data_IF_512787677174
#
_entry.id   IF_512787677174
#
_cell.length_a   1.000
_cell.length_b   1.000
_cell.length_c   1.000
_cell.angle_alpha   90.00
_cell.angle_beta   90.00
_cell.angle_gamma   90.00
#
_symmetry.space_group_name_H-M   'P 1'
#
loop_
_entity.id
_entity.type
_entity.pdbx_description
1 polymer ?
#
# COMPACT_ATOMS: atom_id res chain seq x y z
N UNK A 1 -23.51 -28.36 3.07
CA UNK A 1 -22.74 -28.48 3.65
C UNK A 1 -21.51 -28.20 3.26
N UNK A 2 -21.39 -27.31 1.87
CA UNK A 2 -19.53 -27.27 1.40
C UNK A 2 -19.10 -26.15 0.39
N UNK A 3 -20.07 -25.56 0.28
CA UNK A 3 -19.90 -23.61 0.00
C UNK A 3 -18.79 -23.40 0.91
N UNK A 4 -19.38 -23.27 1.78
CA UNK A 4 -18.06 -22.14 2.74
C UNK A 4 -16.67 -22.86 3.50
N UNK A 5 -16.10 -23.40 2.80
CA UNK A 5 -15.08 -24.16 2.78
C UNK A 5 -14.16 -23.57 1.15
N UNK A 6 -14.88 -23.72 0.17
CA UNK A 6 -14.00 -23.19 -1.08
C UNK A 6 -13.66 -21.24 -0.89
N UNK A 7 -14.59 -20.99 -0.40
CA UNK A 7 -14.27 -19.45 -0.39
C UNK A 7 -12.87 -19.31 0.68
N UNK A 8 -13.21 -19.69 2.31
CA UNK A 8 -12.09 -19.66 2.87
C UNK A 8 -10.39 -20.23 2.28
N UNK A 9 -10.30 -20.95 1.49
CA UNK A 9 -9.48 -20.86 0.24
C UNK A 9 -8.61 -19.89 -0.84
N UNK A 10 -10.05 -19.65 -1.44
CA UNK A 10 -9.09 -18.42 -1.55
C UNK A 10 -8.68 -17.16 -1.69
N UNK A 11 -9.21 -16.94 -0.10
CA UNK A 11 -8.42 -15.79 0.35
C UNK A 11 -7.13 -15.98 0.91
N UNK A 12 -6.64 -17.32 1.23
CA UNK A 12 -5.47 -17.92 1.75
C UNK A 12 -4.29 -17.47 1.00
N UNK A 13 -4.15 -17.33 -0.17
CA UNK A 13 -3.37 -16.67 -0.78
C UNK A 13 -2.89 -15.21 -1.06
N UNK A 14 -3.79 -14.30 -0.42
CA UNK A 14 -3.35 -13.11 -0.37
C UNK A 14 -3.75 -12.29 -1.77
N UNK A 15 -4.05 -12.94 -2.75
CA UNK A 15 -4.52 -12.58 -4.34
C UNK A 15 -5.58 -12.58 -4.23
N UNK A 16 -6.66 -11.36 -4.50
CA UNK A 16 -8.10 -11.34 -4.90
C UNK A 16 -8.48 -11.11 -6.78
N UNK A 17 -8.64 -12.76 -6.98
CA UNK A 17 -9.25 -12.90 -8.53
C UNK A 17 -10.03 -12.04 -8.93
N UNK A 18 -10.29 -11.52 -10.24
CA UNK A 18 -11.36 -10.85 -10.92
C UNK A 18 -12.13 -11.94 -11.50
N UNK A 19 -13.07 -11.40 -11.26
CA UNK A 19 -14.07 -11.44 -12.80
C UNK A 19 -13.99 -10.26 -13.47
N UNK A 20 -13.50 -10.26 -15.10
CA UNK A 20 -13.46 -9.88 -15.99
C UNK A 20 -14.44 -9.95 -17.07
N UNK A 21 -15.09 -8.46 -17.58
CA UNK A 21 -16.24 -8.26 -18.60
C UNK A 21 -15.59 -7.51 -19.22
N UNK A 22 -15.50 -7.58 -20.45
CA UNK A 22 -14.85 -6.85 -21.65
C UNK A 22 -15.47 -5.38 -21.85
N UNK A 23 -14.94 -4.22 -21.54
CA UNK A 23 -15.39 -2.81 -21.64
C UNK A 23 -14.70 -1.83 -22.26
N UNK A 24 -14.77 -0.86 -23.18
CA UNK A 24 -13.26 -0.08 -23.61
C UNK A 24 -13.30 1.17 -22.63
N UNK A 25 -13.46 1.23 -21.14
CA UNK A 25 -13.09 1.91 -20.35
C UNK A 25 -12.22 1.01 -19.70
N UNK A 26 -11.35 1.91 -18.93
CA UNK A 26 -10.17 1.25 -18.00
C UNK A 26 -10.74 0.27 -16.70
N UNK A 27 -10.74 -1.11 -16.95
CA UNK A 27 -10.58 -2.18 -15.97
C UNK A 27 -10.53 -1.61 -14.44
N UNK A 28 -10.68 -1.78 -13.32
CA UNK A 28 -10.15 -1.60 -12.51
C UNK A 28 -9.32 -2.63 -12.07
N UNK A 29 -8.43 -2.80 -11.12
CA UNK A 29 -7.81 -3.82 -10.38
C UNK A 29 -8.76 -4.96 -9.85
N UNK A 30 -9.98 -4.45 -8.51
CA UNK A 30 -10.35 -4.90 -8.08
C UNK A 30 -11.50 -3.88 -7.91
N UNK A 31 -12.55 -4.10 -9.18
CA UNK A 31 -14.41 -3.40 -8.90
C UNK A 31 -14.73 -3.15 -7.73
N UNK A 32 -14.61 -3.83 -6.90
CA UNK A 32 -15.64 -4.48 -5.87
C UNK A 32 -14.56 -3.32 -4.39
N UNK A 33 -13.85 -3.34 -4.02
CA UNK A 33 -13.01 -2.42 -3.27
C UNK A 33 -12.92 -0.72 -3.99
N UNK A 34 -12.48 -1.20 -5.33
CA UNK A 34 -12.35 0.45 -5.79
C UNK A 34 -13.50 1.34 -6.20
N UNK A 35 -14.55 0.85 -6.09
CA UNK A 35 -15.95 1.79 -5.87
C UNK A 35 -16.06 1.95 -4.36
N UNK A 36 -15.71 1.10 -3.46
CA UNK A 36 -16.08 1.00 -1.67
C UNK A 36 -15.19 2.56 -1.61
N UNK A 37 -13.79 2.35 -1.75
CA UNK A 37 -12.73 3.78 -1.30
C UNK A 37 -12.69 4.57 -2.73
N UNK A 38 -14.04 4.71 -3.45
CA UNK A 38 -14.20 5.90 -4.65
C UNK A 38 -13.01 5.87 -5.05
N UNK A 39 -12.08 5.21 -5.75
CA UNK A 39 -11.17 4.95 -6.76
C UNK A 39 -11.65 5.55 -7.89
N UNK A 40 -12.53 4.64 -8.19
CA UNK A 40 -13.24 5.12 -9.64
C UNK A 40 -14.33 6.55 -10.24
N UNK A 41 -14.42 6.91 -8.95
CA UNK A 41 -14.90 7.84 -8.80
C UNK A 41 -14.28 9.24 -9.37
N UNK A 42 -13.16 8.78 -8.66
CA UNK A 42 -11.77 10.13 -8.31
C UNK A 42 -11.32 9.66 -9.86
N UNK A 43 -11.32 8.80 -10.42
CA UNK A 43 -10.67 8.65 -12.06
C UNK A 43 -11.38 9.22 -12.87
N UNK A 44 -12.96 8.94 -13.10
CA UNK A 44 -13.78 9.60 -13.63
C UNK A 44 -13.60 11.27 -12.76
N UNK A 45 -13.56 12.03 -12.15
CA UNK A 45 -13.54 13.50 -11.90
C UNK A 45 -12.66 14.20 -12.00
N UNK A 46 -11.49 13.29 -11.93
CA UNK A 46 -9.96 14.37 -12.22
C UNK A 46 -9.18 13.55 -13.55
N UNK A 47 -9.79 13.12 -14.50
CA UNK A 47 -9.09 12.63 -15.48
C UNK A 47 -8.11 13.16 -16.30
N UNK A 48 -8.59 14.45 -16.57
CA UNK A 48 -8.10 15.27 -17.26
C UNK A 48 -7.38 16.50 -16.52
N UNK A 49 -6.94 16.12 -15.13
CA UNK A 49 -6.41 17.33 -13.96
C UNK A 49 -5.11 16.17 -13.20
N UNK A 50 -5.38 14.53 -13.20
CA UNK A 50 -4.21 14.01 -12.33
C UNK A 50 -4.10 13.08 -13.78
N UNK A 51 -2.50 12.72 -13.66
CA UNK A 51 -1.91 11.40 -14.02
C UNK A 51 -1.76 10.37 -13.74
N UNK A 52 -1.97 9.86 -12.13
CA UNK A 52 -2.31 8.88 -11.95
C UNK A 52 -0.89 8.55 -11.22
N UNK A 53 -0.31 9.11 -10.74
CA UNK A 53 1.04 8.52 -10.45
C UNK A 53 2.43 8.84 -10.86
N UNK A 54 2.02 9.51 -12.36
CA UNK A 54 3.55 9.83 -13.41
C UNK A 54 4.40 10.27 -12.55
N UNK A 55 5.71 10.30 -12.93
CA UNK A 55 6.94 10.51 -12.55
C UNK A 55 6.95 10.36 -10.91
N UNK A 56 6.20 9.35 -10.04
CA UNK A 56 6.73 9.06 -8.87
C UNK A 56 6.84 7.34 -8.86
N UNK A 57 7.74 7.35 -7.55
CA UNK A 57 8.22 5.87 -8.20
C UNK A 57 7.49 5.15 -6.38
N UNK A 58 7.06 4.34 -6.82
CA UNK A 58 7.09 3.10 -5.61
C UNK A 58 7.54 2.17 -5.40
N UNK A 59 8.59 1.96 -4.13
CA UNK A 59 9.20 0.69 -4.03
C UNK A 59 8.54 -0.32 -3.09
N UNK A 60 8.74 -1.13 -3.43
CA UNK A 60 7.82 -2.56 -3.11
C UNK A 60 8.57 -3.64 -2.34
N UNK A 61 8.71 -3.51 -1.14
CA UNK A 61 9.46 -4.35 0.16
C UNK A 61 8.73 -5.67 0.26
N UNK A 62 9.43 -6.69 -0.07
CA UNK A 62 8.67 -8.00 -0.34
C UNK A 62 9.57 -9.02 -0.36
N UNK A 63 9.61 -10.64 -0.10
CA UNK A 63 10.04 -11.81 -0.47
C UNK A 63 10.65 -11.69 -1.84
N UNK A 64 10.85 -11.09 -3.01
CA UNK A 64 10.91 -10.78 -4.25
C UNK A 64 9.62 -10.78 -5.47
N UNK A 65 10.34 -10.69 -6.56
CA UNK A 65 9.54 -9.91 -7.74
C UNK A 65 10.27 -11.34 -8.87
N UNK A 66 9.38 -11.78 -9.71
CA UNK A 66 9.45 -12.38 -11.00
C UNK A 66 9.38 -11.63 -11.69
N UNK A 67 10.74 -10.57 -11.96
CA UNK A 67 10.33 -9.48 -13.45
C UNK A 67 9.87 -9.76 -14.87
N UNK A 68 9.92 -11.07 -14.71
CA UNK A 68 9.64 -11.39 -16.17
C UNK A 68 8.09 -11.44 -16.30
N UNK A 69 7.32 -11.34 -15.42
CA UNK A 69 6.03 -11.20 -15.19
C UNK A 69 5.16 -9.99 -16.27
N UNK A 70 4.47 -9.99 -16.83
CA UNK A 70 3.95 -9.20 -18.14
C UNK A 70 3.55 -7.78 -17.26
N UNK A 71 3.28 -8.05 -16.25
CA UNK A 71 2.73 -6.79 -15.24
C UNK A 71 4.02 -5.74 -15.07
N UNK A 72 5.07 -6.39 -15.38
CA UNK A 72 6.45 -5.62 -14.52
C UNK A 72 7.14 -5.13 -16.16
N UNK A 73 7.11 -5.94 -17.04
CA UNK A 73 7.24 -5.61 -18.72
C UNK A 73 6.76 -4.85 -19.09
N UNK A 74 5.81 -4.32 -18.90
CA UNK A 74 5.09 -3.13 -19.23
C UNK A 74 5.66 -1.55 -19.43
N UNK A 75 5.99 -1.09 -21.13
CA UNK A 75 6.43 0.18 -20.89
C UNK A 75 5.42 1.50 -21.44
N UNK A 76 5.57 1.76 -20.29
CA UNK A 76 5.29 3.09 -20.34
C UNK A 76 5.18 4.45 -21.75
N UNK A 77 4.70 5.61 -21.84
CA UNK A 77 5.29 6.19 -23.10
C UNK A 77 6.36 7.09 -22.07
N UNK A 78 6.50 7.73 -21.00
CA UNK A 78 7.84 7.40 -20.08
C UNK A 78 8.59 6.81 -19.45
N UNK A 79 8.90 5.28 -20.14
CA UNK A 79 9.95 4.55 -19.66
C UNK A 79 8.98 3.41 -19.31
N UNK A 80 10.16 2.31 -18.75
CA UNK A 80 9.57 0.79 -18.28
C UNK A 80 8.92 1.50 -16.87
N UNK A 81 7.90 0.32 -16.62
CA UNK A 81 7.09 0.45 -15.41
C UNK A 81 8.47 -0.21 -14.13
N UNK A 82 8.81 -0.62 -14.36
CA UNK A 82 9.98 -1.38 -13.37
C UNK A 82 11.14 -0.30 -13.50
N UNK A 83 12.05 0.27 -12.55
CA UNK A 83 13.27 1.46 -12.98
C UNK A 83 14.16 0.93 -12.27
N UNK A 84 14.01 0.20 -11.36
CA UNK A 84 14.99 -0.37 -10.57
C UNK A 84 15.06 -1.95 -9.47
N UNK A 85 15.49 -2.16 -9.32
CA UNK A 85 15.61 -3.25 -8.18
C UNK A 85 16.53 -3.67 -7.37
N UNK A 86 16.68 -4.15 -6.50
CA UNK A 86 17.40 -4.95 -5.43
C UNK A 86 16.93 -5.72 -4.37
N UNK A 87 18.06 -6.24 -3.72
CA UNK A 87 17.93 -7.35 -3.29
C UNK A 87 19.19 -7.42 -1.90
N UNK A 88 18.30 -7.14 -0.42
CA UNK A 88 18.81 -6.57 0.35
C UNK A 88 19.37 -7.64 1.39
N UNK A 89 18.89 -9.07 0.69
CA UNK A 89 19.50 -10.26 1.85
C UNK A 89 20.62 -10.52 1.12
N UNK A 90 21.42 -10.39 -0.43
CA UNK A 90 22.36 -10.86 -0.79
C UNK A 90 23.02 -9.59 -1.31
N UNK A 91 22.10 -8.42 -1.16
CA UNK A 91 23.39 -7.31 -1.37
C UNK A 91 23.91 -6.94 -2.75
N UNK A 92 22.62 -7.57 -3.74
CA UNK A 92 22.86 -7.08 -5.27
C UNK A 92 21.24 -6.50 -6.09
N UNK A 93 21.20 -6.51 -7.34
CA UNK A 93 20.20 -6.06 -7.68
C UNK A 93 18.92 -6.95 -8.47
N UNK A 94 19.54 -8.24 -8.02
CA UNK A 94 18.28 -9.35 -8.51
C UNK A 94 17.44 -9.63 -7.35
N UNK A 95 16.29 -9.37 -7.81
CA UNK A 95 15.52 -9.30 -6.35
C UNK A 95 14.48 -10.99 -6.74
N UNK A 96 14.61 -11.83 -7.31
CA UNK A 96 14.23 -13.01 -8.30
C UNK A 96 14.18 -13.59 -6.56
N UNK A 97 12.78 -14.15 -6.48
CA UNK A 97 12.29 -15.02 -5.24
C UNK A 97 13.08 -16.19 -5.54
N UNK A 98 13.32 -16.50 -3.76
CA UNK A 98 14.05 -17.70 -3.40
C UNK A 98 12.49 -18.30 -2.38
N UNK A 99 12.47 -19.94 -3.15
CA UNK A 99 11.25 -20.42 -2.35
C UNK A 99 11.85 -20.15 -1.01
N UNK A 100 10.84 -20.00 -0.09
CA UNK A 100 9.92 -20.20 0.05
C UNK A 100 8.74 -18.79 -0.52
N UNK A 101 9.64 -18.09 -1.01
CA UNK A 101 8.80 -16.52 -1.37
C UNK A 101 8.06 -17.10 -2.42
N UNK A 102 7.06 -16.09 -2.34
CA UNK A 102 5.83 -16.24 -3.39
C UNK A 102 5.16 -14.84 -3.68
N UNK A 103 5.19 -14.02 -3.31
CA UNK A 103 4.23 -12.98 -3.01
C UNK A 103 4.23 -11.51 -3.41
N UNK A 104 5.75 -11.45 -3.46
CA UNK A 104 6.39 -9.74 -4.17
C UNK A 104 6.13 -9.65 -5.44
N UNK A 105 5.47 -10.42 -6.34
CA UNK A 105 5.60 -10.39 -7.63
C UNK A 105 3.91 -9.84 -7.77
N UNK A 106 3.09 -10.26 -7.14
CA UNK A 106 2.14 -9.92 -7.38
C UNK A 106 0.84 -8.81 -6.12
N UNK A 107 2.07 -8.36 -5.58
CA UNK A 107 1.68 -7.70 -4.38
C UNK A 107 1.68 -6.14 -4.70
N UNK A 108 2.17 -6.02 -5.67
CA UNK A 108 2.11 -4.65 -6.53
C UNK A 108 1.12 -4.91 -7.31
N UNK A 109 0.48 -5.55 -7.81
CA UNK A 109 -0.76 -5.10 -8.90
C UNK A 109 -2.01 -4.14 -8.39
N UNK A 110 -2.33 -4.37 -7.19
CA UNK A 110 -3.40 -3.57 -6.22
C UNK A 110 -2.71 -1.95 -6.49
N UNK A 111 -1.75 -1.78 -6.44
CA UNK A 111 -1.35 -0.21 -6.52
C UNK A 111 -0.98 0.21 -7.85
N UNK A 112 -0.32 -0.74 -8.48
CA UNK A 112 0.36 -0.36 -9.78
C UNK A 112 0.02 -0.82 -11.50
N UNK A 113 -0.52 -1.87 -10.93
CA UNK A 113 -0.72 -2.67 -12.61
C UNK A 113 -1.39 -1.32 -13.58
N UNK A 114 -0.88 -1.60 -15.20
CA UNK A 114 -1.45 -1.17 -16.21
C UNK A 114 -1.12 -2.12 -17.23
N UNK A 115 -2.03 -2.96 -17.10
CA UNK A 115 -1.64 -4.11 -18.52
C UNK A 115 -2.90 -4.77 -19.00
N UNK A 116 -3.06 -4.47 -20.83
CA UNK A 116 -4.02 -4.86 -21.05
C UNK A 116 -5.51 -4.24 -20.70
N UNK A 117 -5.25 -3.03 -20.44
CA UNK A 117 -6.22 -2.32 -20.03
C UNK A 117 -6.92 -2.38 -18.46
N UNK A 118 -6.30 -3.48 -17.69
CA UNK A 118 -6.51 -3.67 -16.06
C UNK A 118 -5.47 -2.51 -15.53
N UNK A 119 -6.25 -1.74 -14.61
CA UNK A 119 -5.12 -0.88 -13.83
C UNK A 119 -5.58 -0.69 -12.46
N UNK A 120 -3.90 -0.37 -11.67
CA UNK A 120 -3.95 -0.75 -9.92
C UNK A 120 -4.50 0.93 -10.05
N UNK A 121 -4.71 1.46 -8.51
CA UNK A 121 -5.21 2.68 -8.02
C UNK A 121 -4.22 3.80 -8.91
N UNK A 122 -2.37 3.78 -8.74
CA UNK A 122 -1.56 4.39 -9.50
C UNK A 122 -0.86 4.14 -10.31
N UNK A 123 -1.68 3.40 -11.72
CA UNK A 123 -1.37 2.83 -12.63
C UNK A 123 -0.43 3.39 -13.62
N UNK A 124 -0.20 4.90 -13.50
CA UNK A 124 1.10 5.64 -14.44
C UNK A 124 2.18 5.84 -13.90
N UNK A 125 2.37 5.19 -12.20
CA UNK A 125 3.54 5.13 -11.41
C UNK A 125 5.00 4.13 -11.87
N UNK A 126 6.17 4.41 -11.30
CA UNK A 126 7.15 3.99 -11.71
C UNK A 126 6.82 2.66 -10.25
N UNK A 127 7.70 1.64 -10.69
CA UNK A 127 7.92 0.70 -9.61
C UNK A 127 9.49 0.20 -9.64
N UNK A 128 10.12 0.36 -8.09
CA UNK A 128 11.21 -0.20 -7.69
C UNK A 128 11.19 -1.82 -6.51
N UNK A 129 11.17 -2.90 -7.25
CA UNK A 129 11.19 -3.86 -6.40
C UNK A 129 12.57 -4.11 -5.29
N UNK A 130 12.33 -4.09 -4.18
CA UNK A 130 13.12 -4.68 -3.05
C UNK A 130 12.76 -6.06 -2.80
N UNK A 131 13.81 -6.93 -2.94
CA UNK A 131 13.73 -8.53 -2.05
C UNK A 131 14.56 -7.87 -0.26
N UNK A 132 13.44 -7.88 0.74
CA UNK A 132 14.05 -8.10 2.06
C UNK A 132 13.98 -8.97 2.63
N UNK A 133 12.86 -9.85 2.30
CA UNK A 133 12.55 -10.85 2.86
C UNK A 133 12.99 -12.16 2.59
N UNK A 134 12.67 -13.41 3.19
CA UNK A 134 13.02 -14.61 2.77
C UNK A 134 11.37 -14.98 2.02
N UNK A 135 10.39 -15.01 2.91
CA UNK A 135 8.89 -15.34 2.99
C UNK A 135 8.33 -13.99 3.68
N UNK A 136 7.17 -13.96 3.02
CA UNK A 136 6.40 -12.61 3.47
C UNK A 136 5.86 -12.61 4.85
N UNK A 137 5.65 -14.13 5.43
CA UNK A 137 5.21 -14.72 6.70
C UNK A 137 6.68 -14.79 7.39
N UNK A 138 7.07 -13.52 7.72
CA UNK A 138 8.18 -14.13 9.05
C UNK A 138 8.25 -14.25 10.19
N UNK A 139 9.08 -14.79 10.48
CA UNK A 139 9.05 -15.28 12.62
C UNK A 139 9.21 -14.43 13.31
N UNK A 140 8.71 -13.53 13.76
CA UNK A 140 9.02 -12.20 14.67
C UNK A 140 9.71 -11.47 13.74
N UNK A 141 11.44 -11.16 14.45
CA UNK A 141 11.64 -9.65 13.72
C UNK A 141 13.15 -10.64 13.10
N UNK A 142 13.13 -11.75 12.95
CA UNK A 142 14.39 -12.48 12.50
C UNK A 142 14.71 -11.85 11.46
N UNK A 143 13.72 -10.89 10.07
CA UNK A 143 14.79 -10.47 9.08
C UNK A 143 14.96 -9.13 9.18
N UNK A 144 14.39 -8.13 10.01
CA UNK A 144 14.26 -6.75 10.86
C UNK A 144 16.00 -6.19 10.15
N UNK A 145 17.17 -7.02 9.80
CA UNK A 145 18.17 -6.05 9.35
C UNK A 145 18.08 -6.04 8.12
N UNK A 146 17.47 -7.23 6.98
CA UNK A 146 17.54 -7.01 5.64
C UNK A 146 16.40 -6.02 5.21
N UNK A 147 15.07 -5.85 5.96
CA UNK A 147 14.50 -5.45 5.96
C UNK A 147 15.14 -3.85 6.24
N UNK A 148 15.28 -3.08 6.94
CA UNK A 148 16.49 -2.24 7.55
C UNK A 148 17.32 -1.79 6.21
N UNK A 149 18.27 -3.08 5.40
CA UNK A 149 19.48 -2.85 4.71
C UNK A 149 17.96 -1.95 3.23
N UNK A 150 17.01 -2.83 3.19
CA UNK A 150 15.89 -2.66 1.86
C UNK A 150 15.35 -1.01 1.77
N UNK A 151 14.88 -0.78 3.35
CA UNK A 151 14.66 0.56 3.79
C UNK A 151 15.60 1.79 3.30
N UNK A 152 17.09 1.37 3.89
CA UNK A 152 18.23 2.29 4.16
C UNK A 152 18.43 2.59 1.89
N UNK A 153 18.82 1.04 1.74
CA UNK A 153 18.39 1.55 -0.06
C UNK A 153 17.37 2.58 -0.67
N UNK A 154 15.93 2.51 0.04
CA UNK A 154 15.41 3.26 -0.71
C UNK A 154 15.78 4.42 -0.41
N UNK A 155 16.12 5.22 1.11
CA UNK A 155 16.24 6.25 1.62
C UNK A 155 17.69 6.76 0.37
N UNK A 156 18.27 6.07 0.92
CA UNK A 156 19.73 6.33 -0.51
C UNK A 156 19.46 6.77 -1.98
N UNK A 157 18.35 6.13 -2.58
CA UNK A 157 17.81 6.40 -3.62
C UNK A 157 16.49 6.96 -4.24
N UNK A 158 16.17 7.80 -3.07
CA UNK A 158 14.42 8.08 -3.45
C UNK A 158 14.86 9.52 -3.63
N UNK A 159 15.97 10.44 -3.87
CA UNK A 159 15.62 11.79 -4.79
C UNK A 159 15.73 10.88 -6.00
N UNK A 160 16.92 10.23 -6.90
CA UNK A 160 17.52 10.22 -7.61
C UNK A 160 16.26 8.75 -8.71
N UNK A 161 15.38 7.99 -7.85
CA UNK A 161 14.45 7.25 -8.40
C UNK A 161 12.87 7.64 -8.46
N UNK A 162 12.95 9.18 -7.44
CA UNK A 162 11.85 9.74 -6.96
C UNK A 162 10.50 9.59 -6.22
N UNK A 163 11.26 8.08 -5.46
CA UNK A 163 10.61 7.40 -4.41
C UNK A 163 9.88 8.17 -3.58
N UNK A 164 8.48 7.96 -3.29
CA UNK A 164 7.74 8.85 -2.69
C UNK A 164 6.49 7.94 -1.91
N UNK A 165 6.77 6.96 -1.99
CA UNK A 165 6.10 6.01 -1.31
C UNK A 165 6.62 4.45 -0.94
N UNK A 166 6.69 3.67 -0.41
CA UNK A 166 7.16 2.39 0.50
C UNK A 166 5.93 1.62 0.65
N UNK A 167 5.78 0.35 0.29
CA UNK A 167 4.71 -0.94 0.88
C UNK A 167 5.67 -1.72 0.98
N UNK A 168 5.61 -1.40 2.39
CA UNK A 168 5.96 -2.90 3.45
C UNK A 168 5.07 -3.76 2.97
N UNK A 169 5.66 -5.02 2.80
CA UNK A 169 4.64 -6.35 2.86
C UNK A 169 5.00 -7.25 3.76
N UNK A 170 5.82 -7.67 4.50
CA UNK A 170 6.05 -8.41 5.49
C UNK A 170 5.06 -8.14 6.61
N UNK A 171 4.82 -9.68 6.96
CA UNK A 171 4.66 -9.76 8.36
C UNK A 171 4.74 -10.76 9.31
N UNK A 172 5.01 -10.34 10.61
CA UNK A 172 5.07 -11.22 11.68
C UNK A 172 4.55 -12.61 12.03
N UNK A 173 2.45 -11.90 11.95
CA UNK A 173 1.62 -12.49 12.04
C UNK A 173 1.25 -12.53 13.87
N UNK A 174 1.97 -11.46 14.48
CA UNK A 174 1.40 -11.89 15.80
C UNK A 174 1.12 -10.52 16.25
N UNK A 175 0.67 -10.27 17.42
CA UNK A 175 -0.71 -9.04 17.94
C UNK A 175 -0.17 -8.11 18.84
N UNK A 176 0.17 -6.80 18.05
CA UNK A 176 1.08 -6.03 19.27
C UNK A 176 0.75 -4.64 19.11
N UNK A 177 0.27 -4.53 20.85
CA UNK A 177 -0.52 -3.82 21.19
C UNK A 177 0.28 -1.84 20.83
N UNK A 178 1.90 -2.61 21.30
CA UNK A 178 3.23 -1.64 21.51
C UNK A 178 4.29 -1.82 20.63
N UNK A 179 4.76 -0.64 19.65
CA UNK A 179 5.90 -0.88 18.99
C UNK A 179 7.34 -2.12 19.93
N UNK A 180 7.85 -2.79 18.80
CA UNK A 180 9.12 -3.71 18.86
C UNK A 180 10.25 -2.90 18.60
N UNK A 181 11.28 -2.26 19.28
CA UNK A 181 12.20 -1.61 19.01
C UNK A 181 12.86 -2.29 18.54
N UNK A 182 13.14 -2.20 17.06
CA UNK A 182 14.01 -3.29 15.77
C UNK A 182 15.01 -2.19 14.91
N UNK A 183 15.90 -2.71 14.29
CA UNK A 183 16.75 -2.16 13.25
C UNK A 183 15.76 -1.25 12.53
N UNK A 184 14.99 -1.34 12.11
CA UNK A 184 14.16 -0.79 11.09
C UNK A 184 13.51 0.91 11.52
N UNK A 185 13.15 1.10 13.06
CA UNK A 185 12.83 2.35 13.24
C UNK A 185 13.23 3.72 13.14
N UNK A 186 14.79 3.66 13.14
CA UNK A 186 15.59 4.25 12.84
C UNK A 186 15.20 5.03 11.20
N UNK A 187 15.55 4.23 10.39
CA UNK A 187 15.36 4.21 8.86
C UNK A 187 14.12 4.87 8.77
N UNK A 188 12.89 3.94 9.19
CA UNK A 188 11.34 4.25 9.06
C UNK A 188 11.05 6.33 9.49
N UNK A 189 12.31 6.28 10.63
CA UNK A 189 11.86 8.19 11.07
C UNK A 189 12.71 8.68 10.13
N UNK A 190 13.83 8.48 9.28
CA UNK A 190 14.38 9.09 8.54
C UNK A 190 13.67 9.45 7.21
N UNK A 191 12.92 8.15 6.83
CA UNK A 191 12.17 8.44 5.48
C UNK A 191 10.74 8.89 5.59
N UNK A 192 10.58 9.33 6.82
CA UNK A 192 9.44 10.18 7.39
C UNK A 192 9.77 11.79 7.06
N UNK A 193 11.49 11.87 7.45
CA UNK A 193 11.23 13.53 7.40
C UNK A 193 11.65 13.42 5.91
N UNK A 194 12.56 12.78 5.00
CA UNK A 194 12.42 12.68 4.11
C UNK A 194 11.14 13.07 2.82
N UNK A 195 10.10 13.11 3.72
CA UNK A 195 8.59 13.16 3.01
C UNK A 195 8.56 11.87 1.87
N UNK A 196 8.72 10.69 2.71
CA UNK A 196 8.58 9.79 1.98
C UNK A 196 7.67 8.63 3.19
N UNK A 197 6.44 8.16 1.89
CA UNK A 197 5.35 7.42 3.07
C UNK A 197 5.95 6.24 3.00
N UNK A 198 5.42 5.74 4.38
CA UNK A 198 5.69 3.99 4.24
C UNK A 198 4.37 3.38 5.16
N UNK A 199 4.35 2.49 4.76
CA UNK A 199 3.25 1.48 5.26
C UNK A 199 3.37 0.18 4.83
N UNK A 200 2.64 -0.86 6.12
CA UNK A 200 2.59 -2.37 6.32
C UNK A 200 1.19 -2.53 6.48
N UNK A 201 0.93 -3.58 6.14
CA UNK A 201 -0.39 -4.20 6.34
C UNK A 201 -0.76 -4.80 8.37
N UNK A 202 -1.67 -4.68 8.59
CA UNK A 202 -2.18 -4.59 9.92
C UNK A 202 -2.05 -6.13 10.25
N UNK A 203 -1.90 -7.30 9.20
CA UNK A 203 -2.33 -8.86 9.98
C UNK A 203 -3.34 -9.30 9.39
N UNK A 204 -3.48 -10.43 9.33
CA UNK A 204 -4.73 -11.31 8.73
C UNK A 204 -5.66 -12.33 9.65
N UNK A 205 -5.29 -12.00 10.96
CA UNK A 205 -5.71 -13.09 12.24
C UNK A 205 -7.07 -13.14 12.64
N UNK A 206 -7.83 -11.90 12.68
CA UNK A 206 -8.66 -10.95 13.15
C UNK A 206 -8.26 -10.88 14.59
N UNK A 207 -7.11 -9.86 14.67
CA UNK A 207 -6.58 -9.79 15.98
C UNK A 207 -7.79 -8.68 16.16
N UNK A 208 -7.87 -8.50 17.73
CA UNK A 208 -9.20 -6.79 17.86
C UNK A 208 -8.33 -5.45 18.83
N UNK A 209 -7.10 -5.92 19.05
CA UNK A 209 -6.06 -5.51 20.33
C UNK A 209 -4.73 -5.20 19.75
N UNK A 210 -4.04 -5.64 18.53
CA UNK A 210 -3.02 -5.47 18.28
C UNK A 210 -3.09 -5.80 16.37
N UNK A 211 -1.95 -5.19 16.38
CA UNK A 211 -1.11 -5.44 14.87
C UNK A 211 -0.24 -5.78 14.66
N UNK A 212 0.59 -6.52 13.25
CA UNK A 212 1.28 -7.39 13.01
C UNK A 212 2.83 -6.29 13.23
N UNK A 213 3.84 -6.76 13.32
CA UNK A 213 5.13 -6.03 12.78
C UNK A 213 5.15 -6.12 11.24
N UNK A 214 5.50 -4.96 10.57
CA UNK A 214 6.40 -3.98 10.87
C UNK A 214 4.91 -2.66 11.04
N UNK A 215 3.52 -2.70 11.24
CA UNK A 215 2.59 -2.01 10.48
C UNK A 215 2.46 -1.11 12.03
N UNK A 216 2.76 -1.76 13.30
CA UNK A 216 2.82 -1.80 14.70
C UNK A 216 4.19 -0.61 15.69
N UNK A 217 5.17 -0.07 14.21
CA UNK A 217 6.39 0.67 14.24
C UNK A 217 5.62 1.96 14.33
N UNK A 218 6.91 3.19 14.93
CA UNK A 218 6.42 4.55 14.71
C UNK A 218 6.96 4.07 13.58
N UNK A 219 6.35 5.62 12.32
CA UNK A 219 6.64 5.60 11.09
C UNK A 219 6.80 4.99 10.05
N UNK A 220 5.80 4.09 10.59
CA UNK A 220 5.07 3.32 9.71
C UNK A 220 3.85 2.94 9.71
N UNK A 221 2.85 3.46 8.82
CA UNK A 221 1.13 3.44 8.92
C UNK A 221 1.31 2.42 9.29
N UNK A 222 0.36 1.80 10.18
CA UNK A 222 -0.57 0.16 9.78
C UNK A 222 -1.93 0.56 9.05
N UNK A 223 -1.91 -0.60 8.23
CA UNK A 223 -3.31 -0.13 6.95
C UNK A 223 -4.16 -1.66 7.56
N UNK A 224 -5.08 -1.20 8.08
CA UNK A 224 -6.22 -2.19 8.32
C UNK A 224 -7.40 -3.13 7.42
N UNK A 225 -8.03 -3.77 6.87
CA UNK A 225 -9.28 -3.75 6.19
C UNK A 225 -10.66 -3.72 6.87
N UNK A 226 -11.33 -3.06 5.31
CA UNK A 226 -13.25 -4.17 5.59
C UNK A 226 -13.07 -4.88 4.74
N UNK A 227 -14.53 -5.45 4.79
CA UNK A 227 -14.59 -6.23 3.90
C UNK A 227 -15.08 -5.47 2.53
N UNK A 228 -14.87 -5.87 1.41
CA UNK A 228 -14.97 -5.74 -0.05
C UNK A 228 -16.96 -5.62 0.29
N UNK A 229 -17.51 -4.38 0.01
CA UNK A 229 -18.89 -3.98 -0.65
C UNK A 229 -19.65 -3.96 0.45
N UNK A 230 -19.09 -3.86 1.83
CA UNK A 230 -19.88 -4.07 3.15
C UNK A 230 -19.60 -2.89 4.54
N UNK A 231 -18.14 -1.96 4.30
CA UNK A 231 -17.84 -1.17 5.18
C UNK A 231 -17.45 -1.85 6.10
N UNK A 232 -17.05 -2.74 6.64
CA UNK A 232 -16.98 -3.64 8.44
C UNK A 232 -15.60 -3.92 8.60
N UNK A 233 -15.29 -3.55 9.16
CA UNK A 233 -13.62 -3.95 9.82
C UNK A 233 -13.76 -5.71 10.13
N UNK A 234 -12.79 -6.45 9.71
CA UNK A 234 -12.46 -8.42 10.03
C UNK A 234 -11.29 -8.64 10.37
N UNK A 235 -10.01 -8.05 10.04
CA UNK A 235 -8.93 -8.15 9.99
C UNK A 235 -7.80 -7.81 11.44
N UNK A 236 -7.11 -7.89 11.38
CA UNK A 236 -6.06 -7.50 12.86
C UNK A 236 -6.11 -5.94 12.48
N UNK A 237 -6.26 -5.82 13.78
CA UNK A 237 -6.41 -3.86 13.76
C UNK A 237 -6.89 -3.88 15.55
N UNK A 238 -6.39 -2.72 15.95
CA UNK A 238 -5.85 -2.07 17.18
C UNK A 238 -5.49 -0.69 17.17
N UNK A 239 -4.62 -0.40 18.43
CA UNK A 239 -4.10 0.84 18.26
C UNK A 239 -3.00 1.37 17.30
N UNK A 240 -2.29 0.40 16.80
CA UNK A 240 -1.67 0.58 15.66
C UNK A 240 -2.29 0.76 13.83
N UNK A 241 -3.73 1.06 14.07
CA UNK A 241 -4.10 0.56 12.93
C UNK A 241 -4.87 2.44 12.76
N UNK A 242 -3.89 2.80 11.49
CA UNK A 242 -3.82 3.91 10.95
C UNK A 242 -4.92 4.67 10.35
N UNK A 243 -5.21 3.88 9.27
CA UNK A 243 -6.32 3.74 8.00
C UNK A 243 -6.74 2.54 7.70
N UNK A 244 -8.29 2.53 7.57
CA UNK A 244 -8.75 1.65 6.91
C UNK A 244 -8.72 1.31 5.62
N UNK A 245 -8.22 0.20 4.84
CA UNK A 245 -8.59 0.44 3.10
C UNK A 245 -9.09 -0.94 2.96
N UNK A 246 -10.47 -0.90 2.19
CA UNK A 246 -10.96 -2.25 1.72
C UNK A 246 -10.21 -3.27 0.77
N UNK A 247 -9.71 -4.53 1.99
CA UNK A 247 -9.58 -5.71 0.38
C UNK A 247 -9.47 -6.85 1.72
N UNK A 248 -9.49 -7.86 0.53
CA UNK A 248 -9.46 -9.62 0.99
C UNK A 248 -8.68 -9.71 2.12
N UNK A 249 -7.38 -8.93 1.91
CA UNK A 249 -6.16 -9.08 2.30
C UNK A 249 -5.44 -8.09 2.88
N UNK A 250 -4.91 -7.82 4.05
CA UNK A 250 -4.55 -5.91 4.73
C UNK A 250 -3.27 -5.68 3.66
N UNK A 251 -2.60 -6.85 2.92
CA UNK A 251 -1.22 -6.22 1.93
C UNK A 251 -1.86 -6.41 1.02
N UNK A 252 -3.36 -6.20 0.51
CA UNK A 252 -3.40 -5.83 -0.67
C UNK A 252 -4.24 -3.97 -0.09
N UNK A 253 -4.72 -3.72 0.99
CA UNK A 253 -4.95 -3.07 1.39
C UNK A 253 -4.14 -1.59 1.60
N UNK A 254 -2.66 -2.51 1.93
CA UNK A 254 -1.64 -1.78 2.61
C UNK A 254 -1.68 -1.05 0.68
N UNK A 255 -1.64 -1.93 -0.23
CA UNK A 255 -0.94 -1.62 -1.53
C UNK A 255 -1.67 -0.51 -2.01
N UNK A 256 -3.20 -0.43 -1.66
CA UNK A 256 -4.36 0.30 -2.03
C UNK A 256 -4.03 1.62 -1.71
N UNK A 257 -3.40 1.49 -0.43
CA UNK A 257 -3.12 3.06 0.57
C UNK A 257 -2.01 3.67 0.42
N UNK A 258 -1.18 3.11 -0.10
CA UNK A 258 0.02 3.60 -0.72
C UNK A 258 -0.01 4.10 -2.08
N UNK A 259 -1.06 3.32 -2.90
CA UNK A 259 -0.94 3.94 -4.16
C UNK A 259 -1.74 5.70 -4.24
N UNK A 260 -3.00 5.39 -3.48
CA UNK A 260 -3.99 6.79 -2.94
C UNK A 260 -2.51 7.83 -2.26
N UNK A 261 -2.23 7.18 -1.27
CA UNK A 261 -0.75 8.46 -0.73
C UNK A 261 -0.22 9.42 -1.74
N UNK A 262 0.22 8.38 -3.04
CA UNK A 262 0.91 9.02 -4.56
C UNK A 262 -0.31 10.03 -5.37
N UNK A 263 -1.46 9.50 -5.46
CA UNK A 263 -2.59 10.47 -5.90
C UNK A 263 -3.28 11.38 -4.70
N UNK A 264 -2.94 11.24 -3.69
CA UNK A 264 -3.08 12.84 -3.13
C UNK A 264 -1.85 13.79 -2.99
N UNK A 265 -0.49 12.87 -3.02
CA UNK A 265 0.81 13.25 -3.31
C UNK A 265 0.60 14.58 -4.55
N UNK A 266 0.20 14.20 -5.98
CA UNK A 266 0.24 14.97 -7.16
C UNK A 266 -1.58 15.59 -6.92
N UNK A 267 -2.19 15.28 -6.10
CA UNK A 267 -3.45 16.35 -5.96
C UNK A 267 -2.50 17.82 -4.94
N UNK A 268 -1.68 17.30 -4.13
CA UNK A 268 -1.31 18.61 -3.12
C UNK A 268 -0.55 19.56 -3.88
N UNK A 269 0.93 18.71 -4.48
CA UNK A 269 1.30 19.36 -5.92
C UNK A 269 0.98 20.29 -6.84
N UNK A 270 -0.09 20.02 -7.49
CA UNK A 270 -0.86 20.32 -8.78
C UNK A 270 -1.77 21.54 -8.09
N UNK A 271 -2.08 21.46 -6.56
CA UNK A 271 -3.11 22.88 -6.48
C UNK A 271 -2.52 23.70 -5.30
N UNK A 272 -0.84 23.52 -5.22
CA UNK A 272 -0.70 24.09 -4.04
C UNK A 272 -0.98 24.29 -2.43
N UNK A 273 -1.43 22.98 -1.81
CA UNK A 273 -2.67 22.87 -0.84
C UNK A 273 -1.43 22.88 0.31
N UNK A 274 -1.46 24.09 1.37
CA UNK A 274 -0.72 24.24 2.40
C UNK A 274 -1.00 22.93 3.54
N UNK A 275 -0.60 21.95 3.43
CA UNK A 275 -0.03 20.74 3.68
C UNK A 275 0.57 20.98 5.09
N UNK A 276 1.44 21.80 5.33
CA UNK A 276 2.18 21.72 6.57
C UNK A 276 0.95 22.00 7.83
N UNK A 277 -0.09 22.70 7.50
CA UNK A 277 -1.39 22.61 8.63
C UNK A 277 -1.84 21.15 8.82
N UNK A 278 -1.41 20.01 8.46
CA UNK A 278 -1.94 18.99 8.76
C UNK A 278 -0.95 18.04 8.99
N UNK A 279 0.54 18.35 8.90
CA UNK A 279 1.18 17.40 9.51
C UNK A 279 2.73 18.59 9.40
N UNK A 280 3.45 17.43 10.02
CA UNK A 280 5.20 18.11 10.38
C UNK A 280 5.71 17.49 8.92
N UNK A 281 4.98 16.56 8.03
CA UNK A 281 6.22 16.15 7.12
C UNK A 281 4.86 15.69 6.26
N UNK A 282 4.94 15.82 4.68
CA UNK A 282 3.81 15.47 3.78
C UNK A 282 3.16 14.38 4.19
N UNK A 283 3.87 12.95 4.20
CA UNK A 283 2.77 11.74 4.76
C UNK A 283 2.10 11.88 5.71
N UNK A 284 2.90 12.56 7.19
CA UNK A 284 1.44 13.11 8.02
C UNK A 284 0.06 13.56 7.54
N UNK A 285 0.83 14.58 6.78
CA UNK A 285 -0.33 15.49 6.07
C UNK A 285 -1.09 14.59 6.10
N UNK A 286 -0.75 14.09 4.59
CA UNK A 286 -2.01 12.40 3.97
C UNK A 286 -2.79 12.07 4.55
N UNK A 287 -1.97 11.43 5.40
CA UNK A 287 -2.66 10.40 6.43
C UNK A 287 -3.49 11.41 6.92
N UNK A 288 -3.69 12.66 7.67
CA UNK A 288 -4.26 13.40 8.45
C UNK A 288 -5.58 14.35 7.30
N UNK A 289 -5.60 14.29 6.09
CA UNK A 289 -6.16 14.23 4.82
C UNK A 289 -7.08 13.22 5.14
N UNK A 290 -6.44 11.96 5.05
CA UNK A 290 -7.63 10.54 4.67
C UNK A 290 -7.86 10.39 5.98
N UNK A 291 -7.24 10.81 6.99
CA UNK A 291 -8.53 10.55 8.38
C UNK A 291 -9.70 11.63 8.21
N UNK A 292 -9.29 12.99 8.22
CA UNK A 292 -10.27 14.23 7.97
C UNK A 292 -12.01 13.18 6.80
N UNK A 293 -11.48 13.07 6.30
CA UNK A 293 -12.62 12.58 4.74
C UNK A 293 -12.97 11.12 5.15
N UNK A 294 -12.28 10.45 5.52
CA UNK A 294 -12.61 9.21 5.79
C UNK A 294 -13.82 8.77 6.25
N UNK A 295 -14.55 7.66 5.86
CA UNK A 295 -15.73 6.75 6.49
C UNK A 295 -15.51 6.19 8.31
N UNK A 296 -15.96 7.17 8.97
CA UNK A 296 -16.49 6.13 10.34
C UNK A 296 -16.73 5.02 9.89
N UNK A 297 -16.25 3.98 10.60
CA UNK A 297 -16.16 2.54 10.81
C UNK A 297 -16.41 2.22 12.30
N UNK A 298 -17.38 1.81 12.94
CA UNK A 298 -17.68 1.43 14.43
C UNK A 298 -17.41 0.25 14.26
N UNK A 299 -16.30 -0.44 15.06
CA UNK A 299 -15.99 -1.90 15.68
C UNK A 299 -16.33 -2.25 16.94
N UNK A 300 -17.37 -2.85 16.99
CA UNK A 300 -17.85 -3.41 18.05
C UNK A 300 -17.08 -4.68 18.62
N UNK A 301 -16.04 -5.02 18.15
CA UNK A 301 -15.00 -6.40 18.37
C UNK A 301 -13.77 -5.45 19.26
N UNK A 302 -13.18 -4.32 18.80
CA UNK A 302 -12.65 -4.00 19.63
C UNK A 302 -12.98 -2.99 20.76
N UNK A 303 -14.01 -1.89 20.02
CA UNK A 303 -14.78 -1.40 20.85
C UNK A 303 -14.34 0.19 20.57
N UNK A 304 -13.67 0.42 18.95
CA UNK A 304 -12.99 1.13 18.51
C UNK A 304 -13.65 2.13 17.35
N UNK A 305 -13.65 3.10 16.98
CA UNK A 305 -13.90 3.89 15.78
C UNK A 305 -12.54 3.74 14.80
N UNK A 306 -12.90 3.52 13.76
CA UNK A 306 -11.80 3.24 12.63
C UNK A 306 -12.00 4.45 11.54
N UNK A 307 -11.22 4.69 10.31
CA UNK A 307 -11.87 5.82 9.68
C UNK A 307 -11.06 4.89 8.38
N UNK A 308 -12.21 4.76 7.04
CA UNK A 308 -11.74 3.84 6.30
C UNK A 308 -11.43 5.39 5.00
N UNK A 309 -10.48 5.15 4.35
CA UNK A 309 -9.89 5.85 3.24
C UNK A 309 -11.50 6.02 2.49
N UNK A 310 -11.70 7.32 2.11
CA UNK A 310 -12.58 7.59 0.76
C UNK A 310 -11.49 8.59 -0.57
N UNK A 311 -10.90 8.19 -1.28
CA UNK A 311 -10.27 8.97 -2.14
C UNK A 311 -10.39 10.23 -2.67
N UNK A 312 -11.63 10.07 -3.14
CA UNK A 312 -12.36 10.91 -3.96
C UNK A 312 -12.81 11.98 -2.75
N UNK A 313 -13.52 12.00 -1.53
CA UNK A 313 -13.25 13.12 -0.48
C UNK A 313 -12.16 13.39 -0.16
N UNK A 314 -10.55 12.83 -0.09
CA UNK A 314 -9.20 13.47 0.30
C UNK A 314 -8.95 14.17 -0.93
N UNK A 315 -9.03 14.09 -2.55
CA UNK A 315 -8.68 14.68 -3.63
C UNK A 315 -9.51 15.79 -3.81
N UNK A 316 -10.60 15.52 -3.32
CA UNK A 316 -11.72 16.88 -3.55
C UNK A 316 -11.66 18.06 -2.02
N UNK A 317 -11.21 17.71 -1.41
CA UNK A 317 -10.27 18.84 0.45
C UNK A 317 -9.27 19.27 -0.57
N UNK A 318 -8.71 18.71 -1.28
CA UNK A 318 -7.08 19.63 -1.43
C UNK A 318 -7.71 20.25 -2.97
N UNK A 319 -8.63 20.37 -3.48
CA UNK A 319 -9.11 20.92 -5.09
C UNK A 319 -9.96 22.16 -4.52
N UNK A 320 -10.86 22.02 -3.22
CA UNK A 320 -11.49 22.77 -3.13
C UNK A 320 -11.35 23.75 -2.30
N UNK A 321 -9.75 23.73 -1.95
CA UNK A 321 -8.79 24.37 -0.80
C UNK A 321 -8.98 25.87 -1.15
N UNK A 322 -9.14 25.74 -2.92
CA UNK A 322 -8.43 27.14 -3.97
C UNK A 322 -9.17 27.51 -4.25
N UNK A 323 -10.95 27.67 -4.53
CA UNK A 323 -11.62 28.73 -4.32
C UNK A 323 -11.65 29.42 -3.31
#
# INVERSE_FOLDING_TARGET
MDSASSDRERFRTGIDPQDVAASSEAVPYNAASFRQIRVQDTWSRYGDRLTWGRGQCLAILDDGCDLNAPAWRVHLPWGPKVIAAHNSIDGNDDPTPVLPGYHGTSVGYPSSLNLDGVRGIAYNNFVAHVRCVSVVHIRGQEEATTIASGLRWVLENHRRLNITAVNLSPLDDESHAEPIPTEIDGVLAELRTADVWVSAPCGNHDFAEGVSWPACQPGCFGIGSTVPGEHKVYLDRGPGTDLLVTAAATSSSNAFAVAGSMILREAIEKTGFDWRRFGPTLPDAILAVFRQTGRPIADPGSGREFLEMDLLSAVETVYGAVE
#
